data_IF_777280068854
#
_entry.id   IF_777280068854
#
_cell.length_a   1.000
_cell.length_b   1.000
_cell.length_c   1.000
_cell.angle_alpha   90.00
_cell.angle_beta   90.00
_cell.angle_gamma   90.00
#
_symmetry.space_group_name_H-M   'P 1'
#
loop_
_entity.id
_entity.type
_entity.pdbx_description
1 polymer ?
#
# COMPACT_ATOMS: atom_id res chain seq x y z
N UNK A 1 5.49 6.46 21.96
CA UNK A 1 4.81 6.73 21.23
C UNK A 1 5.15 7.91 20.74
N UNK A 2 5.82 8.37 19.67
CA UNK A 2 5.06 9.35 18.84
C UNK A 2 3.75 9.55 18.17
N UNK A 3 2.84 10.55 18.52
CA UNK A 3 1.63 10.78 18.46
C UNK A 3 1.76 10.98 16.74
N UNK A 4 0.51 10.81 15.72
CA UNK A 4 0.67 11.21 14.39
C UNK A 4 -0.29 12.67 14.86
N UNK A 5 0.53 13.03 13.77
CA UNK A 5 0.19 14.73 13.61
C UNK A 5 -1.50 14.87 13.64
N UNK A 6 -2.11 15.93 14.44
CA UNK A 6 -3.72 16.05 14.41
C UNK A 6 -3.99 17.10 13.49
N UNK A 7 -4.24 16.92 12.39
CA UNK A 7 -4.53 17.64 11.31
C UNK A 7 -5.80 18.34 11.10
N UNK A 8 -5.88 19.58 11.00
CA UNK A 8 -6.89 20.33 11.06
C UNK A 8 -6.98 21.32 9.90
N UNK A 9 -8.55 21.27 9.03
CA UNK A 9 -8.45 22.39 7.90
C UNK A 9 -7.36 23.57 7.95
N UNK A 10 -7.78 24.26 9.32
CA UNK A 10 -7.33 25.60 9.21
C UNK A 10 -5.29 25.39 9.77
N UNK A 11 -4.84 24.36 10.17
CA UNK A 11 -3.32 24.13 9.85
C UNK A 11 -2.71 23.86 8.80
N UNK A 12 -3.43 22.77 7.91
CA UNK A 12 -2.91 22.23 6.22
C UNK A 12 -3.29 23.91 5.58
N UNK A 13 -4.30 24.88 6.02
CA UNK A 13 -4.66 25.95 5.12
C UNK A 13 -3.58 26.59 5.10
N UNK A 14 -3.02 27.14 6.30
CA UNK A 14 -1.69 28.13 6.70
C UNK A 14 -0.72 27.41 5.89
N UNK A 15 -0.23 25.88 6.28
CA UNK A 15 0.60 25.50 5.60
C UNK A 15 0.72 25.55 4.37
N UNK A 16 -0.50 25.25 3.58
CA UNK A 16 -0.34 25.63 1.91
C UNK A 16 -0.87 26.68 1.19
N UNK A 17 -0.71 27.50 1.97
CA UNK A 17 -1.88 29.08 1.82
C UNK A 17 -1.30 29.95 0.77
N UNK A 18 -0.19 29.93 0.02
CA UNK A 18 -0.09 30.56 -1.02
C UNK A 18 0.86 29.34 -2.10
N UNK A 19 0.70 28.05 -1.71
CA UNK A 19 1.66 27.19 -2.43
C UNK A 19 2.92 27.42 -2.60
N UNK A 20 3.67 28.32 -2.55
CA UNK A 20 5.04 28.49 -2.54
C UNK A 20 5.84 27.58 -2.40
N UNK A 21 5.67 27.12 -1.02
CA UNK A 21 6.18 25.53 -0.61
C UNK A 21 6.44 24.68 -1.85
N UNK A 22 5.25 24.30 -2.71
CA UNK A 22 5.36 23.20 -3.15
C UNK A 22 6.11 23.10 -4.56
N UNK A 23 6.70 22.12 -4.84
CA UNK A 23 7.79 22.25 -5.80
C UNK A 23 7.12 21.67 -7.21
N UNK A 24 7.36 22.12 -7.80
CA UNK A 24 6.67 21.52 -9.51
C UNK A 24 7.98 21.92 -10.36
N UNK A 25 9.30 22.47 -10.12
CA UNK A 25 10.18 22.77 -11.03
C UNK A 25 10.73 21.40 -11.80
N UNK A 26 10.80 20.33 -11.16
CA UNK A 26 11.16 19.07 -11.58
C UNK A 26 10.28 18.44 -12.62
N UNK A 27 9.61 19.15 -13.19
CA UNK A 27 8.04 18.75 -14.08
C UNK A 27 8.72 19.87 -14.94
N UNK A 28 8.79 19.52 -16.11
CA UNK A 28 8.83 20.01 -17.45
C UNK A 28 7.44 20.67 -17.82
N UNK A 29 6.23 19.95 -17.83
CA UNK A 29 5.11 20.51 -17.72
C UNK A 29 4.02 20.06 -17.25
N UNK A 30 3.53 20.85 -16.22
CA UNK A 30 3.06 20.12 -14.87
C UNK A 30 1.37 20.15 -15.15
N UNK A 31 1.17 20.89 -16.21
CA UNK A 31 -0.18 20.48 -16.91
C UNK A 31 -0.87 19.40 -17.77
N UNK A 32 1.09 18.64 -18.14
CA UNK A 32 0.26 17.43 -18.62
C UNK A 32 0.02 16.13 -17.18
N UNK A 33 0.30 16.85 -16.42
CA UNK A 33 0.73 15.78 -15.26
C UNK A 33 -1.54 15.15 -14.30
N UNK A 34 -1.30 14.34 -14.20
CA UNK A 34 -2.77 14.13 -12.93
C UNK A 34 -2.50 14.39 -11.59
N UNK A 35 -2.75 14.96 -11.19
CA UNK A 35 -2.77 15.25 -9.71
C UNK A 35 -4.02 14.85 -8.64
N UNK A 36 -3.59 13.91 -7.54
CA UNK A 36 -4.58 13.54 -6.32
C UNK A 36 -3.73 14.09 -5.24
N UNK A 37 -4.75 13.62 -4.25
CA UNK A 37 -4.69 14.26 -3.05
C UNK A 37 -5.74 13.50 -1.94
N UNK A 38 -5.45 13.06 -1.00
CA UNK A 38 -6.14 12.93 0.28
C UNK A 38 -6.35 13.97 0.70
N UNK A 39 -7.76 13.87 1.32
CA UNK A 39 -8.62 14.83 2.41
C UNK A 39 -8.41 14.29 3.66
N UNK A 40 -8.49 15.50 4.74
CA UNK A 40 -8.71 15.09 5.91
C UNK A 40 -10.17 14.51 6.09
N UNK A 41 -11.16 13.59 5.66
CA UNK A 41 -12.20 13.40 5.33
C UNK A 41 -12.06 11.64 4.69
N UNK A 42 -11.07 11.60 4.70
CA UNK A 42 -10.36 9.99 4.03
C UNK A 42 -10.67 10.01 2.76
N UNK A 43 -11.10 10.62 1.80
CA UNK A 43 -11.65 10.20 0.01
C UNK A 43 -10.47 10.69 -0.70
N UNK A 44 -10.20 9.93 -1.53
CA UNK A 44 -9.06 10.66 -2.43
C UNK A 44 -10.13 11.14 -4.05
N UNK A 45 -9.37 12.52 -3.77
CA UNK A 45 -9.53 13.34 -5.16
C UNK A 45 -8.74 13.46 -6.14
N UNK A 46 -8.98 13.31 -7.32
CA UNK A 46 -8.46 13.58 -8.64
C UNK A 46 -8.40 15.36 -8.81
N UNK A 47 -7.77 16.02 -9.41
CA UNK A 47 -7.58 17.45 -9.48
C UNK A 47 -9.06 17.28 -10.92
N UNK A 48 -9.93 18.65 -11.08
CA UNK A 48 -10.82 18.38 -12.32
C UNK A 48 -10.36 19.71 -13.28
N UNK A 49 -9.07 19.77 -12.94
CA UNK A 49 -8.25 21.04 -13.75
C UNK A 49 -7.06 20.96 -13.86
N UNK A 50 -6.28 21.16 -15.08
CA UNK A 50 -4.67 21.61 -15.16
C UNK A 50 -4.33 22.04 -14.47
N UNK A 51 -2.95 21.54 -13.37
CA UNK A 51 -2.29 22.05 -12.51
C UNK A 51 -0.99 22.44 -13.70
N UNK A 52 -0.73 24.20 -13.03
CA UNK A 52 0.99 24.88 -13.62
C UNK A 52 2.04 25.17 -13.28
N UNK A 53 1.17 25.36 -11.36
CA UNK A 53 2.23 25.89 -10.37
C UNK A 53 1.21 25.61 -8.59
N UNK A 54 2.19 25.19 -8.26
CA UNK A 54 1.54 25.15 -6.30
C UNK A 54 0.63 25.79 -6.10
N UNK A 55 0.57 27.42 -6.65
CA UNK A 55 -0.84 28.55 -6.80
C UNK A 55 -2.16 27.46 -7.30
N UNK A 56 -1.79 27.29 -8.29
CA UNK A 56 -3.11 26.61 -9.21
C UNK A 56 -3.39 25.34 -8.43
N UNK A 57 -2.50 24.52 -8.27
CA UNK A 57 -3.14 23.21 -6.87
C UNK A 57 -3.63 24.05 -5.98
N UNK A 58 -3.45 24.41 -4.82
CA UNK A 58 -3.89 25.05 -3.86
C UNK A 58 -5.22 25.28 -3.80
N UNK A 59 -5.22 26.67 -5.23
CA UNK A 59 -6.55 26.84 -5.55
C UNK A 59 -7.87 25.89 -5.83
N UNK A 60 -7.07 24.69 -6.51
CA UNK A 60 -7.58 23.16 -6.89
C UNK A 60 -8.12 22.63 -5.46
N UNK A 61 -7.94 22.83 -4.15
CA UNK A 61 -8.10 21.64 -2.69
C UNK A 61 -9.63 22.46 -2.79
N UNK A 62 -10.47 21.47 -2.68
CA UNK A 62 -11.62 21.34 -2.22
C UNK A 62 -11.66 21.71 -0.80
N UNK A 63 -10.43 20.63 -0.52
CA UNK A 63 -10.72 20.47 1.22
C UNK A 63 -9.29 20.34 1.18
N UNK A 64 -8.56 20.59 2.66
CA UNK A 64 -7.39 21.17 2.19
C UNK A 64 -6.67 19.45 2.58
N UNK A 65 -5.06 18.98 1.79
CA UNK A 65 -5.21 17.73 1.56
C UNK A 65 -3.68 17.01 2.93
N UNK A 66 -4.34 15.57 3.19
CA UNK A 66 -3.17 15.58 3.94
C UNK A 66 -1.85 14.78 3.59
N UNK A 67 -1.99 14.71 2.35
CA UNK A 67 -1.39 13.59 1.15
C UNK A 67 -1.49 14.46 0.11
N UNK A 68 -0.23 14.49 -0.65
CA UNK A 68 -0.29 14.90 -2.91
C UNK A 68 0.65 14.24 -3.45
N UNK A 69 -0.16 14.07 -4.44
CA UNK A 69 0.61 13.31 -5.57
C UNK A 69 0.55 13.60 -6.93
N UNK A 70 1.24 13.50 -7.31
CA UNK A 70 1.24 13.57 -9.63
C UNK A 70 1.73 12.06 -10.18
N UNK A 71 1.56 12.23 -11.25
CA UNK A 71 1.51 11.09 -12.15
C UNK A 71 2.98 10.58 -12.83
N UNK A 72 3.37 10.03 -12.86
CA UNK A 72 4.38 9.33 -13.19
C UNK A 72 4.99 9.37 -14.58
N UNK A 73 3.81 9.42 -15.54
CA UNK A 73 3.44 10.08 -17.18
C UNK A 73 2.76 11.38 -17.09
N UNK A 74 3.20 11.95 -18.67
CA UNK A 74 2.07 12.73 -18.75
C UNK A 74 1.67 12.39 -19.59
N UNK A 75 0.23 13.45 -20.15
CA UNK A 75 -0.62 12.72 -20.93
C UNK A 75 -1.58 13.79 -21.36
N UNK A 76 -2.23 13.78 -23.19
CA UNK A 76 -2.42 14.79 -23.33
C UNK A 76 -3.63 15.58 -22.69
N UNK A 77 -4.68 14.49 -22.05
CA UNK A 77 -5.73 15.02 -21.13
C UNK A 77 -5.38 13.89 -20.08
N UNK A 78 -4.47 14.76 -18.91
CA UNK A 78 -4.24 14.42 -17.80
C UNK A 78 -5.73 14.44 -16.80
N UNK A 79 -6.60 15.22 -16.74
CA UNK A 79 -8.23 15.32 -15.83
C UNK A 79 -9.20 14.31 -16.66
N UNK A 80 -9.39 14.00 -17.53
CA UNK A 80 -10.34 13.12 -17.99
C UNK A 80 -10.05 11.43 -18.08
N UNK A 81 -8.07 11.25 -17.47
CA UNK A 81 -8.02 9.91 -17.86
C UNK A 81 -8.57 9.11 -17.36
N UNK A 82 -8.88 7.70 -18.21
CA UNK A 82 -9.76 6.73 -18.43
C UNK A 82 -8.76 5.82 -17.05
N UNK A 83 -9.65 4.78 -16.31
CA UNK A 83 -8.98 3.94 -15.64
C UNK A 83 -8.20 3.00 -16.62
N UNK A 84 -8.09 1.99 -16.55
CA UNK A 84 -7.17 0.49 -17.16
C UNK A 84 -7.88 -0.22 -17.64
N UNK A 85 -9.05 -0.16 -17.31
CA UNK A 85 -10.71 -1.71 -17.28
C UNK A 85 -11.13 -0.37 -18.55
N UNK A 86 -11.34 0.48 -18.30
CA UNK A 86 -12.24 1.35 -19.19
C UNK A 86 -12.34 1.14 -20.30
N UNK A 87 -13.10 0.32 -21.36
CA UNK A 87 -13.23 0.25 -22.58
C UNK A 87 -13.99 1.01 -23.58
N UNK A 88 -14.76 2.17 -22.56
CA UNK A 88 -16.07 2.74 -23.13
C UNK A 88 -15.28 4.06 -23.65
N UNK A 89 -14.33 4.53 -22.91
CA UNK A 89 -13.75 6.04 -23.56
C UNK A 89 -12.31 5.73 -24.61
N UNK A 90 -11.62 6.19 -25.20
CA UNK A 90 -10.75 6.23 -26.42
C UNK A 90 -9.81 5.81 -25.35
N UNK A 91 -8.31 5.27 -26.06
CA UNK A 91 -6.96 5.03 -24.75
C UNK A 91 -6.68 6.27 -24.95
N UNK A 92 -6.13 6.59 -23.37
CA UNK A 92 -5.34 7.93 -23.27
C UNK A 92 -3.69 7.80 -24.02
N UNK A 93 -3.64 9.42 -24.36
CA UNK A 93 -2.57 9.40 -25.00
C UNK A 93 -1.11 9.69 -24.11
N UNK A 94 -0.57 8.96 -24.06
CA UNK A 94 0.82 9.44 -23.23
C UNK A 94 1.75 10.05 -24.05
N UNK A 95 1.82 11.03 -23.64
CA UNK A 95 2.83 12.09 -24.05
C UNK A 95 4.62 12.04 -23.90
N UNK A 96 4.61 11.41 -22.50
CA UNK A 96 6.01 11.53 -21.70
C UNK A 96 5.89 10.30 -20.57
N UNK A 97 6.92 9.90 -19.89
CA UNK A 97 6.87 9.15 -18.55
C UNK A 97 8.57 9.36 -18.12
N UNK A 98 8.02 9.50 -16.78
CA UNK A 98 9.49 9.48 -15.36
C UNK A 98 9.18 8.04 -15.52
N UNK A 99 10.55 7.17 -14.97
CA UNK A 99 10.75 6.33 -13.97
C UNK A 99 11.07 6.53 -12.90
N UNK A 100 10.49 6.13 -12.08
CA UNK A 100 10.58 6.00 -10.62
C UNK A 100 10.81 4.90 -9.78
N UNK A 101 11.49 4.82 -8.99
CA UNK A 101 12.10 4.10 -8.35
C UNK A 101 11.70 3.97 -6.51
N UNK A 102 11.09 3.60 -5.83
CA UNK A 102 10.44 3.96 -4.69
C UNK A 102 10.97 2.69 -3.72
N UNK A 103 11.89 3.08 -2.55
CA UNK A 103 12.92 2.35 -1.92
C UNK A 103 12.66 2.73 -0.24
N UNK A 104 12.18 2.02 0.29
CA UNK A 104 11.16 2.17 1.54
C UNK A 104 11.42 1.17 2.71
N UNK A 105 11.97 1.53 3.81
CA UNK A 105 12.82 0.97 4.56
C UNK A 105 11.83 1.03 6.39
N UNK A 106 11.25 -0.05 6.57
CA UNK A 106 10.48 0.34 7.65
C UNK A 106 10.95 -0.39 9.09
N UNK A 107 10.41 0.18 10.35
CA UNK A 107 9.87 1.50 9.98
C UNK A 107 10.11 2.76 10.00
N UNK A 108 9.15 4.17 9.98
CA UNK A 108 10.13 5.21 10.29
C UNK A 108 10.63 5.42 11.18
N UNK A 109 12.16 5.69 11.50
CA UNK A 109 13.05 5.55 11.94
C UNK A 109 14.92 6.10 11.19
N UNK A 110 15.57 7.19 12.24
CA UNK A 110 16.97 7.50 11.34
C UNK A 110 17.47 6.29 10.77
N UNK A 111 17.68 4.65 11.61
CA UNK A 111 18.24 3.72 11.30
C UNK A 111 17.75 2.88 10.04
N UNK A 112 16.67 2.88 9.59
CA UNK A 112 15.94 2.67 8.94
C UNK A 112 15.96 3.51 7.46
N UNK A 113 15.80 4.64 7.90
CA UNK A 113 15.96 5.87 6.81
C UNK A 113 17.74 5.95 6.08
N UNK A 114 18.65 5.55 7.09
CA UNK A 114 19.59 5.65 6.47
C UNK A 114 19.89 4.30 5.78
N UNK A 115 19.54 2.89 6.38
CA UNK A 115 19.52 2.09 5.69
C UNK A 115 18.92 2.35 3.84
N UNK A 116 17.67 2.26 3.79
CA UNK A 116 17.25 3.22 2.40
C UNK A 116 18.02 4.21 1.72
N UNK A 117 18.62 5.24 2.47
CA UNK A 117 19.48 6.50 1.46
C UNK A 117 20.36 5.27 1.27
N UNK A 118 21.34 4.36 1.76
CA UNK A 118 22.40 3.56 1.20
C UNK A 118 21.84 2.87 -0.07
N UNK A 119 20.57 2.09 -0.22
CA UNK A 119 20.11 1.31 -0.72
C UNK A 119 19.65 2.25 -2.08
N UNK A 120 19.13 3.79 -1.72
CA UNK A 120 19.38 4.35 -2.61
C UNK A 120 20.47 5.10 -3.40
N UNK A 121 21.37 5.38 -2.96
CA UNK A 121 22.73 5.67 -3.45
C UNK A 121 23.32 4.59 -4.50
N UNK A 122 23.44 3.31 -3.73
CA UNK A 122 23.51 2.16 -4.34
C UNK A 122 23.10 1.94 -5.89
N UNK A 123 21.83 2.05 -5.67
CA UNK A 123 20.41 2.24 -6.96
C UNK A 123 21.10 3.23 -8.41
N UNK A 124 21.07 4.65 -7.37
CA UNK A 124 21.53 5.46 -8.53
C UNK A 124 22.61 5.31 -9.09
N UNK A 125 23.96 4.97 -8.49
CA UNK A 125 25.09 4.49 -9.04
C UNK A 125 25.22 3.81 -10.30
N UNK A 126 24.18 2.16 -9.66
CA UNK A 126 23.80 0.67 -10.87
C UNK A 126 22.91 1.86 -11.90
N UNK A 127 22.03 2.50 -11.79
CA UNK A 127 21.42 3.28 -12.90
C UNK A 127 22.28 3.35 -13.66
N UNK A 128 23.25 4.82 -13.62
CA UNK A 128 23.52 5.98 -14.01
C UNK A 128 24.94 4.64 -14.92
N UNK A 129 25.25 3.61 -14.29
CA UNK A 129 26.53 2.61 -14.85
C UNK A 129 25.45 1.91 -15.98
N UNK A 130 24.69 1.38 -15.52
CA UNK A 130 24.48 0.17 -16.29
C UNK A 130 22.69 0.49 -17.08
N UNK A 131 22.78 1.52 -17.59
CA UNK A 131 21.59 2.04 -18.40
C UNK A 131 21.85 3.75 -18.55
N UNK A 132 20.97 3.73 -19.42
CA UNK A 132 20.78 4.97 -20.83
C UNK A 132 20.02 6.36 -19.73
N UNK A 133 19.81 5.88 -18.40
CA UNK A 133 18.18 6.13 -18.22
C UNK A 133 18.97 7.67 -17.04
N UNK A 134 18.53 9.14 -17.29
CA UNK A 134 19.37 10.17 -16.88
C UNK A 134 18.77 10.09 -15.59
N UNK A 135 18.91 10.42 -14.70
CA UNK A 135 18.61 10.64 -12.94
C UNK A 135 18.22 12.15 -12.75
N UNK A 136 17.14 12.09 -12.32
CA UNK A 136 16.49 13.95 -12.16
C UNK A 136 16.55 14.40 -11.01
N UNK A 137 16.81 13.59 -10.30
CA UNK A 137 16.57 13.70 -8.84
C UNK A 137 16.33 12.88 -8.25
N UNK A 138 16.85 12.62 -6.52
CA UNK A 138 16.37 11.41 -5.47
C UNK A 138 15.30 12.87 -4.76
N UNK A 139 14.58 12.24 -3.87
CA UNK A 139 13.65 12.60 -3.40
C UNK A 139 13.54 11.62 -1.85
N UNK A 140 13.34 12.41 -0.41
CA UNK A 140 12.92 12.41 0.61
C UNK A 140 11.39 11.79 1.03
N UNK A 141 10.82 10.56 1.17
CA UNK A 141 9.30 11.00 0.91
C UNK A 141 8.41 11.16 1.82
N UNK A 142 9.42 12.04 2.68
CA UNK A 142 8.38 12.22 4.24
C UNK A 142 8.11 11.41 5.11
N UNK A 143 8.67 9.55 4.77
CA UNK A 143 8.40 8.67 5.59
C UNK A 143 9.81 8.03 5.92
N UNK A 144 9.54 6.76 5.31
CA UNK A 144 10.59 5.53 5.07
C UNK A 144 11.40 5.20 4.78
N UNK A 145 11.37 6.61 3.64
CA UNK A 145 12.21 6.36 2.43
C UNK A 145 12.63 7.37 1.37
N UNK A 146 12.49 6.49 -0.23
CA UNK A 146 13.48 7.83 -1.35
C UNK A 146 12.81 7.15 -2.77
N UNK A 147 12.54 8.43 -3.21
CA UNK A 147 11.67 8.09 -4.42
C UNK A 147 13.34 8.69 -5.32
N UNK A 148 13.79 7.84 -6.37
CA UNK A 148 14.73 8.34 -7.35
C UNK A 148 13.59 8.13 -8.68
N UNK A 149 13.86 9.56 -9.05
CA UNK A 149 13.32 10.09 -10.61
C UNK A 149 13.99 9.93 -11.66
N UNK A 150 14.11 9.14 -12.70
CA UNK A 150 14.90 9.38 -13.85
C UNK A 150 13.34 9.36 -14.94
N UNK A 151 14.50 9.97 -16.12
CA UNK A 151 13.71 9.87 -17.66
C UNK A 151 14.79 9.02 -18.59
N UNK A 152 13.66 8.56 -19.40
CA UNK A 152 14.68 7.73 -20.20
C UNK A 152 14.46 8.85 -21.88
N UNK A 153 16.24 8.82 -22.22
CA UNK A 153 15.73 9.48 -23.01
C UNK A 153 15.53 8.90 -24.91
N UNK A 154 15.74 7.50 -24.42
CA UNK A 154 14.59 6.65 -25.71
C UNK A 154 13.22 7.14 -25.85
N UNK A 155 13.31 7.56 -26.98
CA UNK A 155 11.94 8.15 -27.82
C UNK A 155 11.56 7.38 -28.63
N UNK A 156 11.97 6.13 -28.96
CA UNK A 156 11.43 4.74 -29.99
C UNK A 156 9.90 4.62 -29.41
N UNK A 157 9.87 4.57 -28.27
CA UNK A 157 8.51 3.72 -28.09
C UNK A 157 7.82 4.87 -28.46
N UNK A 158 7.64 5.80 -28.67
CA UNK A 158 6.55 6.59 -28.59
C UNK A 158 6.76 7.29 -30.08
N UNK A 159 7.34 6.60 -31.07
CA UNK A 159 7.39 6.16 -32.88
C UNK A 159 5.78 5.73 -32.89
N UNK A 160 5.60 4.68 -31.88
CA UNK A 160 4.18 3.79 -32.29
C UNK A 160 2.87 4.96 -31.85
N UNK A 161 1.89 5.00 -33.27
CA UNK A 161 0.74 5.80 -33.18
C UNK A 161 -0.07 5.30 -32.80
N UNK A 162 -0.43 4.33 -32.54
CA UNK A 162 -1.64 3.63 -31.66
C UNK A 162 -1.37 3.73 -30.21
N UNK A 163 -2.13 4.57 -29.31
CA UNK A 163 -1.65 4.76 -28.15
C UNK A 163 -1.91 3.71 -27.17
N UNK A 164 -2.70 2.63 -27.24
CA UNK A 164 -2.82 1.65 -26.54
C UNK A 164 -1.37 0.57 -26.75
N UNK A 165 -1.08 0.51 -27.90
CA UNK A 165 0.14 -0.25 -28.05
C UNK A 165 1.77 0.44 -27.43
N UNK A 166 1.67 1.64 -27.82
CA UNK A 166 2.44 3.13 -27.10
C UNK A 166 2.44 2.62 -25.63
N UNK A 167 1.30 2.79 -25.17
CA UNK A 167 1.35 2.10 -23.57
C UNK A 167 1.87 1.11 -22.83
N UNK A 168 1.35 0.39 -23.82
CA UNK A 168 2.05 -1.23 -23.62
C UNK A 168 3.21 -1.28 -23.49
N UNK A 169 3.97 -0.74 -24.74
CA UNK A 169 5.26 -0.77 -25.10
C UNK A 169 6.36 -0.34 -24.00
N UNK A 170 6.13 1.23 -23.75
CA UNK A 170 6.50 1.76 -22.53
C UNK A 170 6.53 0.71 -21.06
N UNK A 171 5.32 0.13 -21.05
CA UNK A 171 4.44 -0.59 -19.04
C UNK A 171 6.43 -1.81 -19.71
N UNK A 172 6.00 -2.66 -20.91
CA UNK A 172 7.31 -4.03 -21.12
C UNK A 172 8.19 -3.42 -20.67
N UNK A 173 8.70 -2.22 -21.58
CA UNK A 173 10.25 -1.40 -21.14
C UNK A 173 10.48 -0.75 -19.96
N UNK A 174 9.69 -1.04 -19.01
CA UNK A 174 9.48 -0.63 -17.92
C UNK A 174 9.85 -1.89 -16.44
N UNK A 175 9.21 -2.77 -17.13
CA UNK A 175 9.04 -4.69 -16.64
C UNK A 175 10.74 -5.11 -16.53
N UNK A 176 10.70 -4.74 -17.96
CA UNK A 176 12.53 -5.04 -18.60
C UNK A 176 13.46 -4.46 -17.52
N UNK A 177 13.29 -3.42 -17.19
CA UNK A 177 14.31 -2.38 -16.33
C UNK A 177 14.10 -3.04 -14.93
N UNK A 178 13.13 -3.03 -14.65
CA UNK A 178 12.98 -3.76 -13.44
C UNK A 178 13.27 -5.02 -12.87
N UNK A 179 13.05 -6.00 -13.70
CA UNK A 179 13.63 -6.99 -13.87
C UNK A 179 15.47 -7.37 -13.66
N UNK A 180 15.80 -6.13 -14.28
CA UNK A 180 17.29 -6.48 -14.22
C UNK A 180 18.11 -5.32 -12.79
N UNK A 181 17.17 -4.69 -12.55
CA UNK A 181 16.74 -3.96 -11.00
C UNK A 181 17.24 -4.58 -10.10
N UNK A 182 16.54 -5.88 -10.38
CA UNK A 182 16.35 -6.81 -9.11
C UNK A 182 17.33 -7.96 -9.33
N UNK A 183 17.44 -8.01 -10.58
CA UNK A 183 18.58 -9.24 -10.67
C UNK A 183 19.60 -8.50 -10.18
N UNK A 184 20.08 -7.34 -9.98
CA UNK A 184 21.17 -6.50 -9.71
C UNK A 184 20.94 -6.46 -7.78
N UNK A 185 20.04 -7.05 -7.35
CA UNK A 185 20.09 -7.25 -5.70
C UNK A 185 19.43 -6.29 -5.25
N UNK A 186 18.08 -4.91 -6.10
CA UNK A 186 18.46 -3.69 -5.61
C UNK A 186 16.89 -4.17 -4.79
N UNK A 187 16.63 -3.49 -3.66
CA UNK A 187 14.78 -3.65 -3.07
C UNK A 187 14.33 -2.58 -3.61
N UNK A 188 13.31 -2.87 -4.44
CA UNK A 188 12.52 -1.63 -4.84
C UNK A 188 11.23 -2.32 -5.02
N UNK A 189 10.36 -0.98 -4.75
CA UNK A 189 9.07 -1.40 -4.85
C UNK A 189 8.83 -2.09 -6.21
N UNK A 190 7.93 -3.37 -6.76
CA UNK A 190 8.11 -4.12 -8.04
C UNK A 190 6.38 -2.99 -8.94
N UNK A 191 6.25 -2.99 -7.85
CA UNK A 191 5.07 -1.86 -8.48
C UNK A 191 4.86 -1.19 -8.98
N UNK A 192 5.36 0.31 -8.14
CA UNK A 192 5.95 1.29 -8.59
C UNK A 192 6.72 1.89 -10.09
N UNK A 193 7.83 1.06 -10.53
CA UNK A 193 8.23 1.46 -11.35
C UNK A 193 7.62 0.40 -12.56
N UNK A 194 6.92 -0.41 -12.49
CA UNK A 194 6.51 -1.13 -13.81
C UNK A 194 4.98 -0.58 -13.74
N UNK A 195 4.28 0.94 -13.40
CA UNK A 195 3.31 0.58 -13.69
C UNK A 195 3.16 2.42 -14.29
N UNK A 196 2.99 2.60 -15.51
CA UNK A 196 2.57 3.72 -16.28
C UNK A 196 1.47 4.97 -15.61
N UNK A 197 0.66 4.20 -14.84
CA UNK A 197 0.26 5.69 -14.44
C UNK A 197 0.36 5.69 -12.76
N UNK A 198 1.14 5.29 -12.39
CA UNK A 198 2.17 5.58 -10.86
C UNK A 198 1.53 6.68 -10.30
N UNK A 199 1.44 6.81 -9.45
CA UNK A 199 1.23 8.48 -9.04
C UNK A 199 2.53 8.61 -7.67
N UNK A 200 3.19 9.61 -7.68
CA UNK A 200 4.39 9.63 -6.12
C UNK A 200 3.82 11.15 -6.10
N UNK A 201 4.57 11.49 -4.69
CA UNK A 201 4.46 12.45 -3.83
C UNK A 201 4.85 13.89 -4.35
N UNK A 202 3.97 14.43 -3.94
CA UNK A 202 4.63 16.21 -4.70
C UNK A 202 5.56 16.62 -3.48
N UNK A 203 6.97 17.07 -4.30
CA UNK A 203 8.19 17.55 -3.55
C UNK A 203 7.37 18.77 -2.66
N UNK A 204 7.73 19.49 -1.76
CA UNK A 204 7.09 20.62 -0.82
C UNK A 204 5.89 20.02 -0.17
N UNK A 205 5.07 18.74 -0.16
CA UNK A 205 3.98 18.67 0.66
C UNK A 205 4.29 17.76 1.57
N UNK A 206 2.97 17.85 2.64
CA UNK A 206 3.42 17.07 4.03
C UNK A 206 2.73 15.62 3.34
N UNK A 207 3.71 14.57 4.18
CA UNK A 207 3.41 13.16 4.61
C UNK A 207 2.26 13.37 5.55
N UNK A 208 1.45 13.13 5.12
CA UNK A 208 0.11 12.93 6.30
C UNK A 208 0.32 12.53 7.85
N UNK A 209 0.72 11.14 7.73
CA UNK A 209 1.32 10.97 9.35
C UNK A 209 2.22 10.95 10.06
N UNK A 210 3.43 11.77 9.47
CA UNK A 210 4.69 12.03 10.12
C UNK A 210 4.62 13.57 9.83
N UNK A 211 4.05 14.35 9.24
CA UNK A 211 4.33 16.14 9.23
C UNK A 211 5.63 16.42 8.42
N UNK A 212 6.25 15.21 8.22
CA UNK A 212 7.56 15.76 7.23
C UNK A 212 7.01 15.92 5.81
N UNK A 213 7.93 16.82 4.93
CA UNK A 213 7.48 17.27 3.78
C UNK A 213 8.22 16.36 2.70
N UNK A 214 7.90 15.82 1.85
CA UNK A 214 8.29 15.44 0.44
C UNK A 214 9.68 16.57 -0.17
N UNK A 215 10.73 16.23 -0.32
CA UNK A 215 11.73 16.90 -0.11
C UNK A 215 12.86 16.31 -1.41
N UNK A 216 12.92 17.10 -2.83
CA UNK A 216 14.28 16.85 -2.63
C UNK A 216 15.45 17.44 -2.48
N UNK A 217 16.30 16.17 -2.63
CA UNK A 217 17.33 16.09 -2.24
C UNK A 217 18.31 16.85 -2.79
N UNK A 218 19.15 18.00 -2.26
CA UNK A 218 20.06 18.85 -2.80
C UNK A 218 21.61 18.12 -3.34
N UNK A 219 21.92 18.55 -4.05
CA UNK A 219 23.15 17.67 -4.63
C UNK A 219 24.21 17.35 -3.36
N UNK A 220 24.84 16.04 -3.50
CA UNK A 220 25.73 15.69 -2.30
C UNK A 220 24.72 15.10 -0.88
N UNK A 221 23.78 15.56 -0.84
CA UNK A 221 22.61 14.72 -0.09
C UNK A 221 22.56 13.25 0.36
N UNK A 222 22.46 12.72 -0.41
CA UNK A 222 22.28 11.38 -0.68
C UNK A 222 23.50 10.60 -0.67
N UNK A 223 24.65 11.25 -0.89
CA UNK A 223 25.46 10.78 -0.20
C UNK A 223 26.30 10.61 1.25
N UNK A 224 25.82 12.06 2.00
CA UNK A 224 26.08 11.97 2.88
C UNK A 224 24.93 11.47 4.08
N UNK A 225 25.64 10.90 5.19
CA UNK A 225 24.95 9.83 6.28
C UNK A 225 23.31 10.86 6.35
N UNK A 226 21.99 10.46 6.43
CA UNK A 226 21.11 10.61 6.90
C UNK A 226 21.37 11.30 8.24
N UNK A 227 21.99 11.09 9.52
CA UNK A 227 22.14 12.03 10.41
C UNK A 227 22.66 13.65 10.00
N UNK A 228 23.70 13.99 8.87
CA UNK A 228 24.04 15.31 8.49
C UNK A 228 23.13 16.41 7.85
N UNK A 229 22.26 15.79 7.55
CA UNK A 229 21.29 16.60 6.73
C UNK A 229 19.57 16.20 7.17
N UNK A 230 19.04 15.60 7.90
CA UNK A 230 17.84 15.38 8.68
C UNK A 230 16.79 16.25 9.19
N UNK A 231 18.06 17.66 9.65
CA UNK A 231 17.44 18.52 10.54
C UNK A 231 16.94 19.67 9.80
N UNK A 232 17.41 19.52 8.62
CA UNK A 232 17.33 20.47 7.42
C UNK A 232 16.19 20.56 6.76
N UNK A 233 15.56 19.05 6.93
CA UNK A 233 14.37 18.98 5.61
C UNK A 233 13.33 19.69 6.34
N UNK A 234 12.47 20.29 6.16
CA UNK A 234 11.51 21.00 6.20
C UNK A 234 10.04 19.72 6.57
N UNK A 235 9.32 20.47 7.65
CA UNK A 235 8.47 19.92 7.93
C UNK A 235 7.65 21.14 8.87
N UNK A 236 6.16 20.17 9.50
CA UNK A 236 5.11 21.40 10.14
C UNK A 236 6.14 20.98 11.40
N UNK A 237 5.57 22.13 12.76
CA UNK A 237 5.58 22.58 13.92
C UNK A 237 5.19 21.16 14.73
N UNK A 238 3.84 20.44 14.25
CA UNK A 238 3.60 18.95 14.64
C UNK A 238 4.17 17.62 13.87
N UNK A 239 5.02 17.63 13.16
CA UNK A 239 4.99 16.49 12.60
C UNK A 239 6.03 15.19 13.92
N UNK A 240 5.83 14.66 13.54
CA UNK A 240 6.53 13.49 14.61
C UNK A 240 7.92 13.27 14.62
N UNK A 241 8.36 13.04 15.85
CA UNK A 241 9.84 13.52 16.11
C UNK A 241 10.29 11.81 15.46
N UNK A 242 11.38 11.87 14.95
CA UNK A 242 12.25 10.65 13.88
C UNK A 242 12.92 9.79 15.53
N UNK A 243 12.84 8.80 15.39
CA UNK A 243 13.53 7.81 16.51
C UNK A 243 14.29 7.62 15.41
N UNK A 244 15.52 7.42 16.49
CA UNK A 244 16.91 7.28 16.26
C UNK A 244 17.11 5.78 15.70
N UNK A 245 16.18 4.52 16.45
CA UNK A 245 16.73 3.42 16.20
C UNK A 245 14.64 3.38 16.28
N UNK A 246 14.50 1.49 15.54
CA UNK A 246 13.24 1.21 15.64
C UNK A 246 12.78 1.42 16.89
N UNK A 247 11.46 1.52 17.00
CA UNK A 247 10.61 1.02 18.53
C UNK A 247 11.00 0.07 19.62
N UNK A 248 12.42 0.21 20.18
CA UNK A 248 12.21 -1.36 20.96
C UNK A 248 11.11 -1.48 21.67
N UNK A 249 10.79 -2.70 20.91
CA UNK A 249 9.31 -3.11 21.67
C UNK A 249 10.18 -4.28 22.55
N UNK A 250 10.51 -3.30 24.01
CA UNK A 250 11.14 -4.59 25.09
C UNK A 250 9.58 -5.58 24.82
N UNK A 251 9.51 -6.49 24.63
CA UNK A 251 8.68 -7.62 25.17
C UNK A 251 8.23 -7.13 26.59
N UNK A 252 6.83 -6.27 26.48
CA UNK A 252 6.22 -6.45 28.21
C UNK A 252 6.21 -7.90 28.83
N UNK A 253 7.32 -7.97 29.36
CA UNK A 253 6.84 -9.38 30.34
C UNK A 253 6.36 -9.02 31.28
N UNK A 254 4.73 -9.25 31.40
CA UNK A 254 4.54 -8.90 32.17
C UNK A 254 4.90 -10.28 33.65
N UNK A 255 5.36 -9.86 34.23
CA UNK A 255 5.24 -10.24 35.68
C UNK A 255 4.18 -11.08 36.34
N UNK A 256 3.69 -12.04 35.94
CA UNK A 256 2.80 -12.49 36.34
C UNK A 256 2.48 -12.65 37.98
N UNK A 257 2.27 -11.39 38.13
CA UNK A 257 1.48 -10.97 39.76
C UNK A 257 0.47 -11.48 39.77
N UNK A 258 0.40 -12.58 40.55
CA UNK A 258 -0.87 -13.69 41.09
C UNK A 258 -1.33 -12.11 42.63
N UNK A 259 -2.31 -11.74 41.99
CA UNK A 259 -3.30 -11.07 43.38
C UNK A 259 -4.19 -10.46 42.94
N UNK A 260 -4.96 -11.08 43.99
CA UNK A 260 -6.87 -10.76 43.63
C UNK A 260 -7.13 -9.50 42.92
N UNK A 261 -8.57 -10.03 42.54
CA UNK A 261 -9.20 -9.18 41.92
C UNK A 261 -9.70 -8.47 43.14
N UNK A 262 -9.63 -6.94 43.27
CA UNK A 262 -10.73 -6.12 43.91
C UNK A 262 -11.16 -4.92 43.03
N UNK A 263 -12.21 -5.12 42.29
CA UNK A 263 -13.25 -4.28 41.75
C UNK A 263 -12.93 -2.57 41.87
N UNK A 264 -12.65 -2.81 40.62
CA UNK A 264 -13.08 -1.34 40.34
C UNK A 264 -13.62 -0.98 38.83
N UNK A 265 -14.75 -0.62 39.42
CA UNK A 265 -15.80 0.10 38.61
C UNK A 265 -15.78 -0.36 36.66
N UNK A 266 -16.44 -1.49 36.54
CA UNK A 266 -16.23 -1.59 34.68
C UNK A 266 -17.26 -0.46 34.18
N UNK A 267 -16.81 0.27 33.58
CA UNK A 267 -17.68 1.49 32.90
C UNK A 267 -18.45 0.56 32.12
N UNK A 268 -19.70 0.04 31.64
CA UNK A 268 -20.33 -0.87 31.01
C UNK A 268 -20.58 0.18 29.51
N UNK A 269 -20.21 -0.01 28.20
CA UNK A 269 -20.74 0.26 27.25
C UNK A 269 -20.24 -1.00 26.00
N UNK A 270 -21.28 -1.71 26.42
CA UNK A 270 -21.65 -2.51 24.92
C UNK A 270 -22.11 -1.75 23.80
N UNK A 271 -21.31 -1.41 23.19
CA UNK A 271 -21.85 -0.71 21.84
C UNK A 271 -21.93 -1.98 20.86
N UNK A 272 -23.35 -2.24 20.87
CA UNK A 272 -23.55 -3.63 19.63
C UNK A 272 -22.78 -2.27 18.47
N UNK A 273 -22.33 -3.49 17.44
CA UNK A 273 -21.66 -2.53 16.47
C UNK A 273 -21.91 -3.60 15.35
N UNK A 274 -22.41 -2.73 13.81
CA UNK A 274 -22.27 -3.73 12.61
C UNK A 274 -21.14 -3.70 12.05
N UNK A 275 -21.24 -4.78 11.21
CA UNK A 275 -20.04 -4.95 10.04
C UNK A 275 -20.61 -5.99 8.65
N UNK A 276 -19.78 -5.98 7.75
CA UNK A 276 -19.44 -6.88 6.68
C UNK A 276 -18.86 -7.54 7.07
N UNK A 277 -19.38 -9.34 6.95
CA UNK A 277 -18.38 -10.48 7.28
C UNK A 277 -18.51 -11.14 5.49
N UNK A 278 -17.97 -12.13 5.46
CA UNK A 278 -17.19 -13.21 4.18
C UNK A 278 -17.59 -14.31 4.30
N UNK A 279 -17.95 -15.27 3.86
CA UNK A 279 -18.06 -16.75 4.30
C UNK A 279 -16.61 -17.19 3.51
N UNK A 280 -15.90 -18.19 4.62
CA UNK A 280 -15.20 -18.83 3.79
C UNK A 280 -15.56 -19.83 2.76
N UNK A 281 -16.91 -20.19 2.41
CA UNK A 281 -16.83 -20.97 1.99
C UNK A 281 -16.94 -21.10 0.00
N UNK A 282 -16.71 -22.02 -0.87
CA UNK A 282 -16.39 -21.55 -2.30
C UNK A 282 -17.86 -22.01 -2.50
N UNK A 283 -19.05 -21.73 -3.54
CA UNK A 283 -20.18 -21.72 -3.42
C UNK A 283 -20.02 -22.57 -4.61
N UNK A 284 -21.16 -24.08 -5.16
CA UNK A 284 -21.14 -24.96 -6.34
C UNK A 284 -19.10 -25.98 -5.81
N UNK A 285 -19.08 -26.35 -4.85
CA UNK A 285 -18.31 -27.47 -3.86
C UNK A 285 -19.03 -28.04 -3.10
N UNK A 286 -18.90 -29.19 -2.16
CA UNK A 286 -19.58 -29.50 -1.31
C UNK A 286 -18.25 -29.55 -0.29
N UNK A 287 -16.96 -29.28 -0.14
CA UNK A 287 -16.45 -29.60 1.23
C UNK A 287 -15.04 -28.56 0.68
N UNK A 288 -15.35 -27.61 0.13
CA UNK A 288 -14.00 -26.50 -0.16
C UNK A 288 -14.14 -25.02 0.39
N UNK A 289 -13.05 -24.21 0.98
CA UNK A 289 -13.17 -23.29 1.63
C UNK A 289 -11.74 -22.88 1.21
N UNK A 290 -12.34 -21.22 1.00
CA UNK A 290 -10.75 -20.13 1.10
C UNK A 290 -10.24 -20.15 2.53
N UNK A 291 -8.87 -19.77 2.74
CA UNK A 291 -8.60 -19.35 3.75
C UNK A 291 -8.73 -17.71 3.95
N UNK A 292 -9.55 -17.67 4.98
CA UNK A 292 -9.95 -16.08 5.22
C UNK A 292 -9.98 -15.75 6.66
N UNK A 293 -9.24 -15.29 7.11
CA UNK A 293 -8.56 -15.32 8.71
C UNK A 293 -7.99 -13.98 8.99
N UNK A 294 -9.08 -13.51 10.05
CA UNK A 294 -7.76 -12.86 11.47
C UNK A 294 -6.39 -13.47 11.82
N UNK A 295 -5.21 -13.31 11.54
CA UNK A 295 -3.89 -13.66 11.96
C UNK A 295 -4.31 -13.72 13.64
N UNK A 296 -3.63 -14.67 14.33
CA UNK A 296 -3.65 -14.85 15.96
C UNK A 296 -2.69 -13.79 16.20
N UNK A 297 -3.53 -12.51 17.36
CA UNK A 297 -2.68 -11.13 18.10
C UNK A 297 -1.60 -11.80 18.61
N UNK A 298 -1.42 -12.91 18.85
CA UNK A 298 -0.01 -13.71 19.52
C UNK A 298 0.66 -13.99 18.62
N UNK A 299 0.75 -13.56 17.28
CA UNK A 299 2.35 -13.77 16.31
C UNK A 299 2.30 -12.21 16.45
N UNK A 300 2.47 -11.14 17.08
CA UNK A 300 2.82 -9.52 17.34
C UNK A 300 2.36 -9.01 16.38
N UNK A 301 2.62 -8.00 15.67
CA UNK A 301 2.54 -6.42 15.39
C UNK A 301 2.09 -7.24 13.51
N UNK A 302 1.34 -6.11 13.26
CA UNK A 302 1.29 -6.42 11.53
C UNK A 302 2.33 -7.44 10.94
N UNK A 303 3.85 -6.03 11.11
CA UNK A 303 4.76 -7.13 10.49
C UNK A 303 5.48 -8.72 10.47
N UNK A 304 5.44 -8.57 12.26
CA UNK A 304 5.33 -10.15 12.60
C UNK A 304 4.50 -10.72 11.77
N UNK A 305 3.50 -10.56 12.31
CA UNK A 305 2.19 -11.39 12.05
C UNK A 305 2.32 -12.09 10.41
N UNK A 306 2.64 -10.92 9.78
CA UNK A 306 2.69 -11.21 8.02
C UNK A 306 3.72 -12.15 7.47
N UNK A 307 4.94 -11.96 8.14
CA UNK A 307 6.00 -12.57 8.09
C UNK A 307 5.99 -13.83 8.44
N UNK A 308 5.33 -13.75 9.53
CA UNK A 308 5.05 -15.13 10.21
C UNK A 308 3.99 -16.44 9.27
N UNK A 309 2.81 -15.26 8.71
CA UNK A 309 2.16 -16.36 7.85
C UNK A 309 2.71 -16.09 6.97
N UNK A 310 3.47 -15.99 5.87
CA UNK A 310 4.47 -15.89 4.97
C UNK A 310 4.87 -17.38 5.11
N UNK A 311 5.91 -17.42 6.05
CA UNK A 311 6.39 -18.78 6.48
C UNK A 311 5.42 -20.03 6.87
N UNK A 312 4.43 -19.89 7.94
CA UNK A 312 3.33 -21.05 7.84
C UNK A 312 2.89 -21.21 6.62
N UNK A 313 2.28 -20.50 5.47
CA UNK A 313 1.59 -20.52 4.25
C UNK A 313 2.11 -21.32 3.30
N UNK A 314 3.86 -21.07 3.16
CA UNK A 314 4.76 -21.42 2.63
C UNK A 314 5.16 -22.65 2.68
N UNK A 315 4.93 -23.21 3.96
CA UNK A 315 4.89 -24.88 4.37
C UNK A 315 4.97 -25.83 4.07
N UNK A 316 3.20 -24.94 3.45
CA UNK A 316 2.22 -26.04 3.16
C UNK A 316 1.49 -25.35 1.73
N UNK A 317 2.29 -25.14 1.01
CA UNK A 317 1.92 -24.42 -0.02
C UNK A 317 0.73 -23.46 -0.36
N UNK A 318 0.83 -22.93 0.15
CA UNK A 318 -0.28 -22.23 0.23
C UNK A 318 -0.57 -20.50 0.08
N UNK A 319 -0.57 -20.24 -1.33
CA UNK A 319 -0.20 -18.96 -1.90
C UNK A 319 -1.43 -18.48 -2.90
N UNK A 320 -1.23 -16.88 -3.35
CA UNK A 320 -0.93 -16.10 -3.30
C UNK A 320 -1.93 -15.14 -1.86
N UNK A 321 -1.54 -14.89 -0.73
CA UNK A 321 -2.27 -13.90 0.36
C UNK A 321 -2.23 -12.71 0.43
N UNK A 322 -3.71 -12.46 0.19
CA UNK A 322 -3.99 -10.77 0.00
C UNK A 322 -4.07 -10.53 1.85
N UNK A 323 -3.63 -9.30 2.18
CA UNK A 323 -3.10 -9.30 3.10
C UNK A 323 -3.86 -7.60 3.97
N UNK A 324 -4.72 -7.66 4.68
CA UNK A 324 -5.34 -6.30 5.19
C UNK A 324 -5.40 -5.92 6.82
N UNK A 325 -5.51 -4.95 7.19
CA UNK A 325 -5.55 -4.82 8.41
C UNK A 325 -6.97 -3.62 8.90
N UNK A 326 -7.32 -3.73 10.02
CA UNK A 326 -8.01 -3.06 10.92
C UNK A 326 -7.25 -1.91 11.66
N UNK A 327 -6.10 -1.85 11.28
CA UNK A 327 -4.95 -0.98 12.69
C UNK A 327 -4.46 -1.77 14.11
N UNK A 328 -5.03 -2.78 14.16
CA UNK A 328 -4.93 -3.61 15.35
C UNK A 328 -4.78 -5.12 15.03
N UNK A 329 -5.15 -6.07 13.78
CA UNK A 329 -5.09 -7.01 13.33
C UNK A 329 -4.80 -7.13 12.05
N UNK A 330 -4.03 -8.14 11.32
CA UNK A 330 -3.87 -8.55 9.97
C UNK A 330 -5.36 -9.53 9.70
N UNK A 331 -6.11 -9.40 8.67
CA UNK A 331 -6.69 -10.21 7.61
C UNK A 331 -5.65 -10.88 6.60
N UNK A 332 -5.92 -12.06 6.90
CA UNK A 332 -5.63 -12.56 5.69
C UNK A 332 -6.22 -13.43 4.68
N UNK A 333 -5.82 -13.45 3.40
CA UNK A 333 -7.13 -13.85 2.38
C UNK A 333 -6.29 -15.19 1.28
N UNK A 334 -6.67 -16.25 1.13
CA UNK A 334 -5.46 -17.15 0.47
C UNK A 334 -7.08 -17.24 -0.68
N UNK A 335 -7.00 -16.81 -1.80
CA UNK A 335 -8.40 -17.35 -2.77
C UNK A 335 -8.30 -18.54 -3.21
N UNK A 336 -7.99 -19.40 -2.49
CA UNK A 336 -7.67 -21.27 -2.94
C UNK A 336 -9.02 -21.85 -2.52
N UNK A 337 -9.39 -22.82 -3.38
CA UNK A 337 -10.33 -23.47 -3.19
C UNK A 337 -10.28 -24.99 -2.16
N UNK A 338 -9.81 -24.62 -1.24
CA UNK A 338 -8.70 -25.50 -0.24
C UNK A 338 -10.19 -26.83 0.23
N UNK A 339 -9.61 -28.59 0.18
CA UNK A 339 -10.61 -29.19 0.93
C UNK A 339 -10.69 -28.80 2.83
N UNK A 340 -11.41 -28.66 3.11
CA UNK A 340 -11.55 -28.38 4.55
C UNK A 340 -10.80 -28.95 5.14
N UNK A 341 -11.16 -30.83 5.07
CA UNK A 341 -10.12 -31.16 5.60
C UNK A 341 -8.21 -31.29 5.82
N UNK A 342 -8.36 -30.35 4.43
CA UNK A 342 -6.67 -30.11 4.60
C UNK A 342 -6.46 -28.70 5.16
N UNK A 343 -7.49 -27.86 4.70
CA UNK A 343 -7.54 -26.74 6.19
C UNK A 343 -7.32 -27.29 7.54
N UNK A 344 -8.32 -28.21 7.98
CA UNK A 344 -8.08 -28.55 9.16
C UNK A 344 -7.02 -29.16 9.97
N UNK A 345 -6.35 -29.80 8.97
CA UNK A 345 -5.24 -30.42 9.68
C UNK A 345 -3.97 -29.52 9.73
N UNK A 346 -3.70 -28.42 9.13
CA UNK A 346 -3.25 -27.74 8.88
C UNK A 346 -3.13 -26.27 9.92
N UNK A 347 -4.05 -25.47 9.59
CA UNK A 347 -4.38 -23.96 10.62
C UNK A 347 -4.33 -24.53 11.78
N UNK A 348 -4.88 -25.61 12.78
CA UNK A 348 -4.97 -25.85 13.99
C UNK A 348 -3.80 -25.59 14.20
N UNK A 349 -2.49 -25.46 14.00
CA UNK A 349 -0.93 -26.21 14.26
C UNK A 349 -0.35 -24.74 14.28
N UNK A 350 -0.65 -24.03 13.06
CA UNK A 350 -0.74 -22.10 13.18
C UNK A 350 -1.31 -21.78 14.36
N UNK A 351 -2.40 -21.93 14.77
CA UNK A 351 -3.19 -21.69 15.87
C UNK A 351 -4.52 -20.72 15.30
N UNK A 352 -4.24 -20.05 14.22
CA UNK A 352 -5.91 -19.72 13.82
C UNK A 352 -6.75 -20.93 14.34
N UNK A 353 -7.09 -20.85 15.42
CA UNK A 353 -8.39 -20.87 16.02
C UNK A 353 -9.70 -21.26 15.80
N UNK A 354 -9.72 -19.42 15.53
CA UNK A 354 -11.36 -18.96 14.79
C UNK A 354 -11.72 -19.89 13.52
N UNK A 355 -10.81 -20.17 12.88
CA UNK A 355 -11.37 -20.20 11.70
C UNK A 355 -11.52 -22.00 11.44
N UNK A 356 -10.51 -22.66 12.47
CA UNK A 356 -11.12 -23.81 13.12
C UNK A 356 -11.86 -24.45 13.57
N UNK A 357 -11.90 -23.68 14.54
CA UNK A 357 -13.68 -24.11 15.25
C UNK A 357 -14.87 -23.75 14.24
N UNK A 358 -14.70 -22.87 13.52
CA UNK A 358 -15.87 -22.57 12.48
C UNK A 358 -16.55 -23.64 11.39
N UNK A 359 -15.06 -24.28 10.93
CA UNK A 359 -14.90 -24.87 9.94
C UNK A 359 -15.37 -26.13 10.66
N UNK A 360 -15.05 -26.57 11.80
CA UNK A 360 -15.50 -28.12 12.47
C UNK A 360 -16.81 -27.58 12.82
N UNK A 361 -17.41 -26.78 13.20
CA UNK A 361 -19.01 -26.03 13.35
C UNK A 361 -19.85 -26.44 12.38
N UNK A 362 -19.57 -25.41 11.56
CA UNK A 362 -19.98 -24.90 10.84
C UNK A 362 -20.31 -24.77 8.88
N UNK A 363 -18.97 -26.04 8.93
CA UNK A 363 -18.24 -26.22 7.76
C UNK A 363 -18.01 -24.71 7.09
N UNK A 364 -17.90 -23.55 7.32
CA UNK A 364 -17.15 -22.71 6.63
C UNK A 364 -17.60 -21.45 8.00
N UNK A 365 -16.43 -20.91 7.45
CA UNK A 365 -16.71 -19.16 8.62
C UNK A 365 -16.93 -18.06 7.92
N UNK A 366 -17.55 -17.19 9.28
CA UNK A 366 -18.23 -16.21 8.46
C UNK A 366 -17.15 -15.18 9.26
N UNK A 367 -16.38 -13.92 8.39
CA UNK A 367 -14.94 -13.60 8.93
C UNK A 367 -15.24 -11.90 8.48
N UNK A 368 -15.25 -11.08 9.69
CA UNK A 368 -15.23 -9.76 8.61
C UNK A 368 -14.29 -9.31 8.38
N UNK A 369 -14.78 -8.02 7.47
CA UNK A 369 -13.38 -8.03 5.82
C UNK A 369 -13.97 -5.96 6.13
N UNK A 370 -14.49 -5.71 6.80
CA UNK A 370 -15.13 -4.08 7.27
C UNK A 370 -14.68 -3.60 8.81
N UNK A 371 -14.99 -2.11 8.53
CA UNK A 371 -14.47 -1.55 9.95
C UNK A 371 -16.15 -2.07 10.80
N UNK A 372 -15.69 -1.49 12.14
CA UNK A 372 -16.99 -1.74 13.12
C UNK A 372 -18.04 -0.34 12.86
N UNK A 373 -18.74 -0.14 12.86
CA UNK A 373 -20.43 0.51 12.56
C UNK A 373 -20.85 0.87 13.75
N UNK A 374 -20.52 1.58 14.63
CA UNK A 374 -21.15 1.98 15.81
C UNK A 374 -21.45 3.34 15.96
N UNK A 375 -22.92 3.52 16.29
CA UNK A 375 -23.98 4.38 16.18
C UNK A 375 -24.08 5.11 14.97
N UNK A 376 -23.71 4.74 13.66
CA UNK A 376 -23.99 5.49 12.28
C UNK A 376 -22.04 5.42 11.98
N UNK A 377 -21.36 5.36 12.70
CA UNK A 377 -19.87 6.14 12.02
C UNK A 377 -18.95 5.17 12.03
N UNK A 378 -18.07 4.51 11.13
CA UNK A 378 -17.32 3.24 11.02
C UNK A 378 -16.18 3.82 11.75
N UNK A 379 -15.60 2.60 12.88
CA UNK A 379 -14.60 2.52 13.84
C UNK A 379 -13.86 1.57 12.58
N UNK A 380 -12.20 1.83 12.79
CA UNK A 380 -11.44 1.28 12.46
C UNK A 380 -11.96 1.11 10.46
N UNK A 381 -11.29 2.45 9.84
CA UNK A 381 -11.20 1.67 8.22
C UNK A 381 -10.02 -0.23 7.96
N UNK A 382 -11.12 -0.57 7.18
CA UNK A 382 -10.35 -1.62 6.39
C UNK A 382 -9.44 -1.35 4.99
N UNK A 383 -7.72 -1.30 5.99
CA UNK A 383 -6.88 -0.84 4.72
C UNK A 383 -5.56 -2.10 4.01
N UNK A 384 -6.16 -2.29 2.73
CA UNK A 384 -5.17 -3.14 2.38
C UNK A 384 -3.44 -3.01 2.16
N UNK A 385 -2.89 -4.00 2.41
CA UNK A 385 -1.43 -3.87 2.85
C UNK A 385 -1.02 -4.52 1.45
N UNK A 386 -0.95 -5.51 0.93
CA UNK A 386 -0.12 -6.00 -0.15
C UNK A 386 -0.65 -7.57 -0.96
N UNK A 387 -0.37 -8.31 -1.72
CA UNK A 387 -0.55 -9.50 -1.80
C UNK A 387 1.40 -10.55 -1.86
N UNK A 388 1.33 -11.29 -1.16
CA UNK A 388 2.66 -11.83 -1.26
C UNK A 388 2.77 -13.41 -1.47
N UNK A 389 3.48 -14.08 -1.35
CA UNK A 389 3.63 -15.34 -1.48
C UNK A 389 3.32 -15.99 -3.33
N UNK A 390 3.96 -15.53 -3.99
CA UNK A 390 2.74 -15.87 -5.39
C UNK A 390 4.23 -17.04 -5.66
N UNK A 391 5.40 -17.69 -5.11
CA UNK A 391 6.33 -18.75 -5.68
C UNK A 391 5.53 -19.95 -4.52
N UNK A 392 4.84 -19.84 -3.59
CA UNK A 392 4.27 -20.83 -2.61
C UNK A 392 3.14 -20.80 -3.67
N UNK A 393 2.51 -20.14 -4.59
CA UNK A 393 1.24 -20.27 -5.63
C UNK A 393 1.28 -21.20 -6.76
N UNK A 394 2.43 -20.97 -7.19
CA UNK A 394 2.74 -21.84 -8.41
C UNK A 394 3.84 -23.20 -7.68
N UNK A 395 3.55 -24.09 -6.50
CA UNK A 395 3.40 -24.77 -6.00
C UNK A 395 1.91 -25.66 -5.12
N UNK A 396 1.36 -24.34 -5.35
CA UNK A 396 -0.24 -24.54 -4.93
C UNK A 396 -1.36 -26.06 -5.74
N UNK A 397 -1.20 -27.10 -5.31
CA UNK A 397 -2.14 -27.37 -6.11
C UNK A 397 -3.48 -27.81 -6.32
N UNK A 398 -4.12 -26.92 -5.33
CA UNK A 398 -5.36 -26.63 -5.24
C UNK A 398 -6.09 -25.06 -6.30
N UNK A 399 -7.53 -25.46 -6.91
CA UNK A 399 -7.99 -25.00 -8.07
C UNK A 399 -8.33 -23.07 -6.78
N UNK A 400 -8.25 -22.27 -8.16
CA UNK A 400 -9.18 -21.33 -7.42
C UNK A 400 -9.54 -21.02 -6.84
N UNK A 401 -10.16 -19.87 -5.98
CA UNK A 401 -11.44 -19.73 -5.40
C UNK A 401 -11.70 -18.06 -6.25
N UNK A 402 -13.10 -18.89 -7.17
CA UNK A 402 -13.68 -17.47 -7.96
C UNK A 402 -14.16 -17.13 -7.06
N UNK A 403 -14.91 -16.93 -5.76
CA UNK A 403 -15.61 -16.15 -5.51
C UNK A 403 -14.39 -15.09 -4.40
N UNK A 404 -13.81 -15.49 -4.22
CA UNK A 404 -11.94 -14.66 -3.13
C UNK A 404 -11.48 -14.60 -4.03
N UNK A 405 -11.26 -14.83 -5.12
CA UNK A 405 -10.78 -13.80 -6.47
C UNK A 405 -11.04 -12.71 -6.43
N UNK A 406 -12.55 -12.71 -6.41
CA UNK A 406 -13.61 -11.42 -6.78
C UNK A 406 -13.81 -10.20 -5.55
N UNK A 407 -13.72 -11.15 -4.17
CA UNK A 407 -13.55 -10.29 -3.23
C UNK A 407 -11.83 -9.84 -3.22
N UNK A 408 -11.21 -10.46 -3.66
CA UNK A 408 -9.74 -9.69 -3.04
C UNK A 408 -9.90 -8.61 -4.18
N UNK A 409 -10.26 -8.51 -5.19
CA UNK A 409 -10.57 -7.69 -6.59
C UNK A 409 -11.11 -5.92 -5.82
N UNK A 410 -12.51 -6.79 -5.02
CA UNK A 410 -13.21 -5.66 -4.82
C UNK A 410 -12.57 -5.05 -3.40
N UNK A 411 -11.60 -6.07 -2.78
CA UNK A 411 -11.24 -5.28 -1.44
C UNK A 411 -9.75 -4.31 -2.36
N UNK A 412 -9.28 -4.14 -3.16
CA UNK A 412 -8.32 -3.12 -3.99
C UNK A 412 -6.83 -4.39 -3.78
N UNK A 413 -6.98 -5.72 -3.46
CA UNK A 413 -6.13 -6.76 -3.66
C UNK A 413 -5.88 -7.74 -4.65
N UNK A 414 -6.29 -7.30 -5.96
CA UNK A 414 -6.25 -8.06 -7.27
C UNK A 414 -5.03 -8.95 -7.65
N UNK A 415 -5.73 -10.47 -6.93
CA UNK A 415 -4.41 -11.61 -7.38
C UNK A 415 -4.34 -12.27 -8.57
N UNK A 416 -3.68 -11.79 -9.08
CA UNK A 416 -2.67 -12.38 -10.62
C UNK A 416 -2.56 -14.24 -10.42
N UNK A 417 -3.98 -14.76 -10.34
CA UNK A 417 -3.91 -16.25 -10.73
C UNK A 417 -3.64 -16.67 -12.54
N UNK A 418 -2.78 -17.80 -11.99
CA UNK A 418 -2.09 -17.74 -13.50
C UNK A 418 -2.82 -19.46 -13.98
N UNK A 419 -2.08 -20.01 -14.70
CA UNK A 419 -2.98 -21.37 -15.16
C UNK A 419 -2.89 -22.32 -13.57
N UNK A 420 -4.24 -22.98 -13.70
CA UNK A 420 -5.09 -23.72 -12.75
C UNK A 420 -6.42 -23.55 -12.47
N UNK A 421 -7.54 -25.07 -12.40
CA UNK A 421 -8.87 -24.70 -12.20
C UNK A 421 -9.68 -23.97 -11.52
N UNK A 422 -10.74 -23.27 -12.08
CA UNK A 422 -11.18 -22.26 -11.00
C UNK A 422 -12.93 -22.62 -10.62
N UNK A 423 -13.00 -22.95 -9.22
CA UNK A 423 -14.04 -23.56 -8.81
C UNK A 423 -15.02 -22.61 -7.79
N UNK A 424 -16.34 -22.83 -8.13
CA UNK A 424 -17.04 -21.85 -8.04
C UNK A 424 -17.49 -20.77 -8.65
N UNK A 425 -18.34 -19.90 -7.91
CA UNK A 425 -19.34 -19.03 -8.77
C UNK A 425 -18.80 -17.74 -8.42
N UNK A 426 -18.24 -16.57 -9.49
CA UNK A 426 -18.02 -15.09 -9.02
C UNK A 426 -18.83 -14.56 -8.41
N UNK A 427 -18.70 -14.40 -6.95
CA UNK A 427 -19.46 -13.44 -6.06
C UNK A 427 -19.12 -14.01 -4.52
N UNK A 428 -18.26 -13.88 -3.56
CA UNK A 428 -18.79 -13.99 -2.56
C UNK A 428 -20.10 -13.69 -1.94
N UNK A 429 -20.04 -14.95 -0.56
CA UNK A 429 -21.24 -14.70 -0.11
C UNK A 429 -20.93 -13.53 1.07
N UNK A 430 -21.53 -12.27 0.93
CA UNK A 430 -21.43 -11.60 2.03
C UNK A 430 -22.57 -11.01 2.55
N UNK A 431 -22.32 -10.88 3.97
CA UNK A 431 -23.69 -10.67 4.95
C UNK A 431 -23.57 -9.91 5.75
N UNK A 432 -24.22 -8.65 6.39
CA UNK A 432 -24.59 -7.33 7.50
C UNK A 432 -24.74 -8.15 8.87
N UNK A 433 -23.13 -8.59 9.72
CA UNK A 433 -24.09 -8.63 11.00
C UNK A 433 -23.83 -7.82 12.41
N UNK A 434 -24.26 -8.11 12.97
CA UNK A 434 -24.60 -7.24 14.48
C UNK A 434 -24.24 -7.90 15.72
N UNK A 435 -23.29 -7.48 15.98
CA UNK A 435 -22.14 -8.11 17.35
C UNK A 435 -22.83 -7.19 18.39
N UNK A 436 -23.44 -7.72 19.19
CA UNK A 436 -23.83 -7.22 20.59
C UNK A 436 -22.89 -7.72 21.84
#
# INVERSE_FOLDING_TARGET
>A
MTDAPDWSERILSEYYSDGSGIDLSWLDKPTRHQFRWRTLKGPWVTSRKRISSGESLVKSFDSMPTDVYVSTSSWLDPVNLPKLKDSKRPPPILIDHMVVFDIDMRPFCRSRLEMARKEALSLSEWITENTDLEIRHASFSGSKGFHIVAIDPDRSPFEEPDPAKRELAIRENRKALLGRVIEAGHDVDPVVTADTRRIIRVPGTLHGSTGWACSILGEGLLERPVRGWISDIPKHEMASSMPRRPPIKIPRFKHRKKTAVRTRTVMAGSHEFVSLEVSSHVPGTKDRSALVAWLPIRWGNASDSIDRAQMEFDSIDLGPVAYMHDGERVLAIIPRAIPRDFLLSRIGRMGIRRLENDLRRFEHSWVRISGRMVEGDWEAEMEPITVLGYDSSERCMHPWSAPHLDLCKSLGLPIRHGAGDISGKPKASIRVAVHR
#
